data_IF_976224866749
#
_entry.id   IF_976224866749
#
_cell.length_a   1.000
_cell.length_b   1.000
_cell.length_c   1.000
_cell.angle_alpha   90.00
_cell.angle_beta   90.00
_cell.angle_gamma   90.00
#
_symmetry.space_group_name_H-M   'P 1'
#
loop_
_entity.id
_entity.type
_entity.pdbx_description
1 polymer ?
#
# COMPACT_ATOMS: atom_id res chain seq x y z
N UNK A 1 33.74 3.06 4.99
CA UNK A 1 32.55 1.86 4.35
C UNK A 1 31.24 1.79 4.65
N UNK A 2 30.75 3.01 5.06
CA UNK A 2 29.07 3.19 5.32
C UNK A 2 28.94 2.40 4.58
N UNK A 3 27.89 1.77 5.42
CA UNK A 3 26.90 0.45 5.09
C UNK A 3 25.95 1.22 4.94
N UNK A 4 24.84 1.81 3.60
CA UNK A 4 24.06 2.36 3.20
C UNK A 4 22.74 1.31 3.65
N UNK A 5 21.52 1.81 4.37
CA UNK A 5 21.05 0.84 4.48
C UNK A 5 19.77 0.59 3.66
N UNK A 6 20.41 -0.49 3.37
CA UNK A 6 19.29 -1.03 1.70
C UNK A 6 17.67 -0.90 2.13
N UNK A 7 17.29 0.17 1.40
CA UNK A 7 15.86 -0.10 1.05
C UNK A 7 14.24 -0.86 1.15
N UNK A 8 15.17 -2.30 1.41
CA UNK A 8 14.42 -3.67 0.64
C UNK A 8 13.61 -4.17 2.04
N UNK A 9 14.01 -3.42 3.23
CA UNK A 9 13.24 -4.13 4.68
C UNK A 9 12.30 -3.08 5.10
N UNK A 10 12.13 -2.26 4.50
CA UNK A 10 11.08 -0.83 4.81
C UNK A 10 10.09 -0.66 4.08
N UNK A 11 9.64 -2.18 3.67
CA UNK A 11 8.02 -2.24 3.48
C UNK A 11 7.81 -2.83 4.54
N UNK A 12 7.23 -1.73 5.32
CA UNK A 12 6.30 -1.98 6.45
C UNK A 12 5.37 -2.87 6.47
N UNK A 13 5.26 -4.22 6.75
CA UNK A 13 4.54 -5.44 7.08
C UNK A 13 3.49 -5.31 5.97
N UNK A 14 3.70 -5.88 4.25
CA UNK A 14 2.73 -5.90 3.48
C UNK A 14 1.36 -6.51 3.98
N UNK A 15 0.81 -5.62 3.98
CA UNK A 15 -0.80 -5.67 4.66
C UNK A 15 -1.51 -5.75 3.53
N UNK A 16 -3.25 -6.23 3.82
CA UNK A 16 -4.02 -6.24 2.94
C UNK A 16 -4.64 -4.70 2.97
N UNK A 17 -4.71 -3.98 1.54
CA UNK A 17 -5.40 -2.94 1.26
C UNK A 17 -6.40 -3.04 0.99
N UNK A 18 -7.27 -1.84 1.91
CA UNK A 18 -8.95 -1.87 1.86
C UNK A 18 -9.10 -0.77 1.03
N UNK A 19 -9.76 -0.26 0.34
CA UNK A 19 -10.53 1.12 -0.17
C UNK A 19 -11.26 1.41 0.58
N UNK A 20 -12.37 2.24 0.87
CA UNK A 20 -13.62 2.96 1.52
C UNK A 20 -14.82 3.21 0.21
N UNK A 21 -15.83 2.49 0.19
CA UNK A 21 -16.74 2.62 -1.11
C UNK A 21 -17.22 4.17 -1.09
N UNK A 22 -17.57 4.92 0.16
CA UNK A 22 -17.92 6.08 0.27
C UNK A 22 -16.74 7.47 -0.16
N UNK A 23 -15.85 7.55 0.30
CA UNK A 23 -14.05 8.28 -0.08
C UNK A 23 -13.45 7.87 -0.72
N UNK A 24 -13.19 6.54 -1.07
CA UNK A 24 -12.31 6.08 -2.17
C UNK A 24 -11.19 6.32 -1.18
N UNK A 25 -10.60 6.71 0.25
CA UNK A 25 -9.67 6.27 0.87
C UNK A 25 -9.04 4.92 0.74
N UNK A 26 -7.47 4.74 0.70
CA UNK A 26 -7.27 3.48 1.12
C UNK A 26 -6.54 3.74 2.54
N UNK A 27 -6.71 2.09 3.01
CA UNK A 27 -5.88 1.79 4.15
C UNK A 27 -5.16 0.47 4.37
N UNK A 28 -4.51 0.15 4.78
CA UNK A 28 -3.98 -1.08 5.40
C UNK A 28 -4.32 -1.47 6.75
N UNK A 29 -4.58 -2.81 6.35
CA UNK A 29 -4.75 -4.12 7.83
C UNK A 29 -5.82 -3.76 8.68
N UNK A 30 -6.53 -2.30 8.99
CA UNK A 30 -7.74 -2.40 9.22
C UNK A 30 -8.85 -2.41 8.18
N UNK A 31 -10.03 -3.21 8.13
CA UNK A 31 -11.18 -3.42 7.88
C UNK A 31 -12.47 -2.04 7.13
N UNK A 32 -11.76 -1.19 8.51
CA UNK A 32 -12.82 -0.04 8.42
C UNK A 32 -12.00 1.47 8.24
N UNK A 33 -12.49 2.16 7.37
CA UNK A 33 -12.78 3.58 7.35
C UNK A 33 -12.44 4.58 8.36
N UNK A 34 -11.30 4.99 8.39
CA UNK A 34 -11.25 5.82 9.85
C UNK A 34 -11.81 6.88 9.82
N UNK A 35 -12.00 7.41 8.62
CA UNK A 35 -13.24 8.57 8.83
C UNK A 35 -14.46 8.24 8.25
N UNK A 36 -15.16 7.33 7.38
CA UNK A 36 -16.48 6.83 7.42
C UNK A 36 -17.00 5.74 8.09
N UNK A 37 -16.16 5.09 8.62
CA UNK A 37 -16.41 4.49 9.48
C UNK A 37 -17.21 2.93 8.76
N UNK A 38 -17.01 3.06 7.49
CA UNK A 38 -17.95 1.63 6.48
C UNK A 38 -16.87 0.85 6.50
N UNK A 39 -17.13 -0.65 5.85
CA UNK A 39 -16.55 -1.39 5.48
C UNK A 39 -15.64 -1.60 4.47
N UNK A 40 -14.40 -1.35 4.33
CA UNK A 40 -13.88 -1.34 2.92
C UNK A 40 -13.57 -2.51 2.27
N UNK A 41 -13.53 -2.47 0.95
CA UNK A 41 -13.50 -3.75 0.18
C UNK A 41 -11.89 -3.71 -0.09
N UNK A 42 -11.84 -5.46 0.22
CA UNK A 42 -10.31 -5.62 -0.23
C UNK A 42 -9.83 -5.35 -1.55
N UNK A 43 -8.84 -5.09 -1.87
CA UNK A 43 -7.73 -4.44 -3.00
C UNK A 43 -6.59 -5.74 -3.19
N UNK A 44 -6.41 -5.75 -1.96
CA UNK A 44 -5.08 -7.44 -2.19
C UNK A 44 -4.37 -6.59 -1.12
N UNK A 45 -3.09 -7.75 -1.55
CA UNK A 45 -1.99 -6.78 -0.89
C UNK A 45 -1.20 -5.67 -1.12
N UNK A 46 -0.92 -4.77 -0.24
CA UNK A 46 0.21 -3.59 -1.02
C UNK A 46 0.68 -3.06 0.56
N UNK A 47 1.14 -1.99 0.57
CA UNK A 47 2.11 -1.47 1.93
C UNK A 47 2.13 0.51 0.80
N UNK A 48 2.44 1.07 2.12
CA UNK A 48 2.58 2.00 2.22
C UNK A 48 3.94 2.87 1.27
N UNK A 49 4.32 3.70 0.72
CA UNK A 49 5.42 4.39 -0.04
C UNK A 49 6.02 4.78 1.37
N UNK A 50 7.38 4.37 1.95
CA UNK A 50 8.22 5.21 2.71
C UNK A 50 8.24 6.77 2.69
N UNK A 51 8.18 7.23 1.39
CA UNK A 51 8.75 8.67 1.15
C UNK A 51 7.38 9.23 0.99
N UNK A 52 6.24 9.18 0.56
CA UNK A 52 5.34 9.44 0.35
C UNK A 52 4.11 9.18 1.28
N UNK A 53 3.84 8.01 1.91
CA UNK A 53 2.99 7.50 2.31
C UNK A 53 2.13 7.09 1.61
N UNK A 54 2.08 7.35 0.22
CA UNK A 54 0.83 6.58 -0.42
C UNK A 54 0.67 4.99 -0.56
N UNK A 55 -0.29 4.73 -0.25
CA UNK A 55 -0.38 3.34 -0.57
C UNK A 55 -0.63 2.81 -1.96
N UNK A 56 0.03 1.65 -2.22
CA UNK A 56 0.70 1.11 -3.35
C UNK A 56 0.32 -0.03 -3.73
N UNK A 57 -0.50 -0.59 -4.30
CA UNK A 57 -1.01 -2.41 -4.56
C UNK A 57 0.21 -2.88 -5.28
N UNK A 58 0.69 -4.26 -4.56
CA UNK A 58 1.89 -4.95 -4.97
C UNK A 58 1.41 -5.36 -6.62
N UNK A 59 -0.26 -5.60 -7.12
CA UNK A 59 -0.38 -5.65 -8.27
C UNK A 59 0.00 -4.43 -9.38
N UNK A 60 -0.45 -3.37 -8.99
CA UNK A 60 0.18 -1.87 -9.43
C UNK A 60 1.77 -2.30 -9.72
N UNK A 61 2.40 -2.44 -8.89
CA UNK A 61 4.01 -2.40 -8.36
C UNK A 61 4.44 -3.26 -9.19
N UNK A 62 3.90 -4.60 -9.75
CA UNK A 62 4.10 -5.50 -10.95
C UNK A 62 3.97 -5.60 -12.50
N UNK A 63 2.87 -4.65 -12.31
CA UNK A 63 2.20 -3.72 -13.66
C UNK A 63 3.61 -2.68 -14.68
N UNK A 64 3.95 -1.87 -12.94
CA UNK A 64 5.15 -1.01 -13.00
C UNK A 64 6.51 -1.49 -13.55
N UNK A 65 6.90 -2.52 -13.05
CA UNK A 65 8.11 -3.30 -13.39
C UNK A 65 8.00 -4.00 -14.64
N UNK A 66 7.07 -4.49 -15.38
CA UNK A 66 6.74 -5.25 -16.62
C UNK A 66 6.82 -4.62 -17.98
N UNK A 67 6.69 -3.29 -17.79
CA UNK A 67 6.40 -1.84 -18.77
C UNK A 67 7.90 -2.05 -19.69
N UNK A 68 8.68 -2.64 -19.89
CA UNK A 68 9.43 -2.58 -21.43
C UNK A 68 9.56 -1.40 -21.88
N UNK A 69 10.21 -0.55 -21.87
CA UNK A 69 10.24 1.01 -22.91
C UNK A 69 9.64 0.10 -24.74
#
# INVERSE_FOLDING_TARGET
MSRTPQHHLLFTAASTVYECSACGERFLGERRCPDCNLLGRNLGLGGACPESDQIVLLSELFVLSNTNP
#
